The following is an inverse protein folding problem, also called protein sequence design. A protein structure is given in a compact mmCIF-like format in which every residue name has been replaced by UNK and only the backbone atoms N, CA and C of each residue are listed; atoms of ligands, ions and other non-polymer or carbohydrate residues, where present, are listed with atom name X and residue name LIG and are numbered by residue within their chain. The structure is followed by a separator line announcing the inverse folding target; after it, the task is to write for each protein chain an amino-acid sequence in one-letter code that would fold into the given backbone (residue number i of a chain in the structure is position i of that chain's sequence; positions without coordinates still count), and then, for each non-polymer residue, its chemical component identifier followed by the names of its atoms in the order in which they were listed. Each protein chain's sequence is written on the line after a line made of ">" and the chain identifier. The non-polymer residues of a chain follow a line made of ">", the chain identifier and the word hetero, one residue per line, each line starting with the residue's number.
data_IF_989708401040
#
_entry.id   IF_989708401040
#
_cell.length_a   1.000
_cell.length_b   1.000
_cell.length_c   1.000
_cell.angle_alpha   90.00
_cell.angle_beta   90.00
_cell.angle_gamma   90.00
#
_symmetry.space_group_name_H-M   'P 1'
#
loop_
_entity.id
_entity.type
_entity.pdbx_description
1 polymer ?
#
# COMPACT_ATOMS: atom_id res chain seq x y z
N UNK A 1 19.98 0.63 -1.91
CA UNK A 1 19.44 1.32 -1.09
C UNK A 1 18.75 1.02 0.29
N UNK A 2 17.60 0.08 -0.36
CA UNK A 2 16.74 -0.06 0.47
C UNK A 2 17.26 -0.89 2.70
N UNK A 3 18.63 -1.34 2.43
CA UNK A 3 19.05 -1.23 3.74
C UNK A 3 19.00 0.18 4.44
N UNK A 4 19.03 1.05 3.57
CA UNK A 4 19.28 2.78 4.28
C UNK A 4 18.46 3.07 5.02
N UNK A 5 16.92 2.66 4.36
CA UNK A 5 15.54 2.89 4.80
C UNK A 5 15.34 2.40 6.21
N UNK A 6 15.64 3.70 6.77
CA UNK A 6 14.58 3.04 8.44
C UNK A 6 13.61 4.22 8.99
N UNK A 7 12.05 3.26 8.85
CA UNK A 7 11.28 3.92 9.62
C UNK A 7 9.76 2.96 10.03
N UNK A 8 9.36 3.27 11.16
CA UNK A 8 8.86 2.63 12.13
C UNK A 8 7.52 1.64 11.74
N UNK A 9 7.27 2.20 10.22
CA UNK A 9 6.50 1.00 9.49
C UNK A 9 6.69 0.18 8.10
N UNK A 10 8.19 0.01 8.55
CA UNK A 10 8.95 -0.43 7.47
C UNK A 10 9.49 -1.89 8.22
N UNK A 11 9.44 -3.20 7.81
CA UNK A 11 10.54 -3.86 8.20
C UNK A 11 12.27 -3.49 8.14
N UNK A 12 12.97 -3.49 9.25
CA UNK A 12 14.51 -3.44 8.91
C UNK A 12 15.21 -4.53 7.99
N UNK A 13 15.56 -3.74 7.16
CA UNK A 13 16.35 -4.65 6.23
C UNK A 13 18.01 -4.85 6.73
N UNK A 14 18.01 -6.19 6.42
CA UNK A 14 19.30 -6.50 7.89
C UNK A 14 20.84 -6.48 6.52
N UNK A 15 20.18 -7.27 4.84
CA UNK A 15 21.35 -7.26 3.77
C UNK A 15 20.56 -7.45 2.88
N UNK A 16 21.36 -7.15 1.90
CA UNK A 16 20.72 -7.50 0.63
C UNK A 16 22.11 -8.64 -0.72
N UNK A 17 21.79 -9.54 -0.60
CA UNK A 17 22.78 -10.42 -1.65
C UNK A 17 22.75 -10.29 -3.13
N UNK A 18 22.94 -9.77 -3.81
CA UNK A 18 22.82 -9.72 -5.34
C UNK A 18 23.73 -11.38 -5.89
N UNK A 19 22.34 -11.75 -6.41
CA UNK A 19 23.25 -12.98 -7.68
C UNK A 19 23.13 -12.54 -8.98
N UNK A 20 23.51 -13.61 -9.94
CA UNK A 20 23.51 -13.57 -11.37
C UNK A 20 22.00 -13.47 -11.84
N UNK A 21 20.95 -13.81 -10.99
CA UNK A 21 20.23 -13.89 -11.49
C UNK A 21 18.66 -13.09 -10.49
N UNK A 22 19.48 -12.69 -9.66
CA UNK A 22 18.35 -11.96 -8.70
C UNK A 22 18.64 -11.31 -7.70
N UNK A 23 18.19 -11.32 -6.59
CA UNK A 23 18.55 -10.64 -5.32
C UNK A 23 17.82 -11.31 -4.04
N UNK A 24 18.40 -11.99 -2.83
CA UNK A 24 18.18 -12.13 -1.52
C UNK A 24 18.08 -11.05 -0.61
N UNK A 25 17.20 -10.86 -0.13
CA UNK A 25 16.84 -9.51 0.66
C UNK A 25 16.86 -10.29 2.58
N UNK A 26 17.76 -9.82 3.49
CA UNK A 26 17.42 -10.66 4.73
C UNK A 26 17.04 -9.43 5.64
N UNK A 27 15.63 -9.46 5.92
CA UNK A 27 14.70 -8.49 6.52
C UNK A 27 14.19 -8.94 8.01
N UNK A 28 14.13 -8.05 8.74
CA UNK A 28 13.06 -8.31 9.98
C UNK A 28 11.96 -9.11 9.92
N UNK A 29 11.71 -10.30 10.89
CA UNK A 29 10.50 -11.22 10.67
C UNK A 29 9.73 -10.41 12.07
N UNK A 30 8.50 -9.73 11.52
CA UNK A 30 7.92 -9.31 11.93
C UNK A 30 6.53 -9.87 12.52
N UNK A 31 6.64 -10.40 13.31
CA UNK A 31 5.54 -10.99 14.16
C UNK A 31 4.24 -10.55 14.69
N UNK A 32 3.07 -10.58 14.34
CA UNK A 32 2.07 -10.47 14.35
C UNK A 32 0.55 -10.66 13.80
N UNK A 33 -0.46 -10.16 13.56
CA UNK A 33 -1.66 -10.40 13.18
C UNK A 33 -1.66 -10.00 11.93
N UNK A 34 -2.05 -10.20 10.22
CA UNK A 34 -2.14 -9.50 8.90
C UNK A 34 -3.53 -8.83 9.33
N UNK A 35 -3.95 -7.82 8.44
CA UNK A 35 -4.52 -6.99 8.92
C UNK A 35 -5.96 -7.82 8.12
N UNK A 36 -5.79 -8.60 7.12
CA UNK A 36 -6.95 -9.56 6.78
C UNK A 36 -7.08 -10.16 7.91
N UNK A 37 -6.39 -10.93 9.01
CA UNK A 37 -6.53 -12.10 10.03
C UNK A 37 -7.71 -11.17 11.10
N UNK A 38 -7.21 -9.94 11.18
CA UNK A 38 -7.82 -8.98 12.09
C UNK A 38 -9.71 -8.85 11.46
N UNK A 39 -9.59 -8.53 10.38
CA UNK A 39 -10.69 -8.16 9.32
C UNK A 39 -11.66 -9.26 9.66
N UNK A 40 -10.95 -11.14 9.88
CA UNK A 40 -11.79 -11.79 10.07
C UNK A 40 -12.42 -12.14 11.41
N UNK A 41 -12.77 -11.09 12.23
CA UNK A 41 -13.08 -10.82 13.50
C UNK A 41 -14.27 -10.15 13.28
N UNK A 42 -14.07 -9.12 12.43
CA UNK A 42 -15.00 -7.84 11.76
C UNK A 42 -14.64 -6.96 11.64
N UNK A 43 -15.42 -6.41 11.23
CA UNK A 43 -15.24 -4.63 10.41
C UNK A 43 -14.46 -3.79 11.51
N UNK A 44 -13.43 -2.87 10.53
CA UNK A 44 -12.82 -2.07 11.74
C UNK A 44 -14.25 -0.75 12.06
N UNK A 45 -13.87 -0.18 12.98
CA UNK A 45 -14.04 1.02 12.99
C UNK A 45 -13.46 2.40 12.17
N UNK A 46 -13.95 3.36 12.00
CA UNK A 46 -13.41 4.42 11.35
C UNK A 46 -12.23 4.75 11.82
N UNK A 47 -11.82 4.85 13.35
CA UNK A 47 -10.19 5.66 13.56
C UNK A 47 -9.59 4.19 13.17
N UNK A 48 -9.87 2.55 13.76
CA UNK A 48 -8.86 1.27 13.83
C UNK A 48 -8.20 1.44 12.38
N UNK A 49 -9.47 1.55 11.41
CA UNK A 49 -8.78 1.86 9.58
C UNK A 49 -8.24 3.17 9.55
N UNK A 50 -8.32 4.12 9.84
CA UNK A 50 -7.41 5.51 9.78
C UNK A 50 -5.99 5.06 10.79
N UNK A 51 -6.00 4.63 11.53
CA UNK A 51 -4.35 4.00 12.20
C UNK A 51 -3.50 3.68 10.93
N UNK A 52 -4.50 2.44 10.54
CA UNK A 52 -3.93 1.37 9.63
C UNK A 52 -3.38 2.58 8.52
N UNK A 53 -4.42 2.93 7.81
CA UNK A 53 -4.04 4.15 6.29
C UNK A 53 -2.68 5.06 7.17
N UNK A 54 -2.82 5.72 7.68
CA UNK A 54 -2.00 6.74 8.85
C UNK A 54 -0.49 5.74 8.38
N UNK A 55 -0.66 4.90 8.82
CA UNK A 55 0.62 4.02 9.09
C UNK A 55 1.50 3.75 7.88
N UNK A 56 0.75 2.99 6.82
CA UNK A 56 0.82 2.85 5.64
C UNK A 56 1.01 4.15 4.77
N UNK A 57 0.95 5.01 4.96
CA UNK A 57 1.60 6.17 3.95
C UNK A 57 2.77 6.83 4.60
N UNK A 58 2.89 6.54 6.13
CA UNK A 58 4.47 6.72 6.53
C UNK A 58 5.58 6.02 5.87
N UNK A 59 4.90 4.82 5.77
CA UNK A 59 6.16 3.78 4.60
C UNK A 59 5.80 4.82 3.67
N UNK A 60 4.97 4.48 3.58
CA UNK A 60 4.82 4.28 1.54
C UNK A 60 6.02 6.09 1.42
N UNK A 61 5.36 7.16 2.46
CA UNK A 61 6.24 8.15 2.36
C UNK A 61 7.78 8.45 1.78
N UNK A 62 8.20 7.39 2.43
CA UNK A 62 9.79 7.25 2.68
C UNK A 62 10.29 6.44 1.62
N UNK A 63 9.41 5.02 0.99
CA UNK A 63 9.33 4.32 -0.19
C UNK A 63 9.33 5.75 -1.33
N UNK A 64 8.42 5.96 -1.83
CA UNK A 64 8.55 7.44 -2.38
C UNK A 64 9.21 8.06 -2.51
N UNK A 65 10.05 8.82 -1.54
CA UNK A 65 10.78 9.87 -1.60
C UNK A 65 12.24 8.66 -1.94
N UNK A 66 12.12 7.94 -2.08
CA UNK A 66 13.41 7.21 -2.90
C UNK A 66 13.19 6.29 -4.29
N UNK A 67 11.92 6.97 -5.21
CA UNK A 67 11.91 6.45 -5.91
C UNK A 67 11.09 4.87 -6.16
N UNK A 68 11.01 4.57 -4.88
CA UNK A 68 10.32 2.83 -5.13
C UNK A 68 8.74 2.85 -4.81
N UNK A 69 7.90 2.19 -5.83
CA UNK A 69 6.10 2.25 -5.71
C UNK A 69 6.34 0.60 -5.25
N UNK A 70 4.84 0.52 -4.21
CA UNK A 70 4.94 -0.67 -3.73
C UNK A 70 4.36 -1.60 -4.65
N UNK A 71 3.08 -1.16 -4.95
CA UNK A 71 2.29 -2.32 -6.04
C UNK A 71 1.41 -3.30 -5.63
N UNK A 72 1.81 -3.62 -4.46
CA UNK A 72 0.72 -4.48 -3.47
C UNK A 72 0.47 -4.42 -2.43
N UNK A 73 -0.01 -3.26 -2.26
CA UNK A 73 -0.98 -2.86 -1.17
C UNK A 73 -2.42 -3.69 -0.75
N UNK A 74 -2.32 -4.11 0.34
CA UNK A 74 -3.41 -5.00 0.17
C UNK A 74 -3.37 -5.64 2.11
N UNK A 75 -4.68 -6.03 2.76
CA UNK A 75 -4.56 -6.77 3.85
C UNK A 75 -3.80 -7.35 4.58
N UNK A 76 -3.23 -8.58 3.69
CA UNK A 76 -2.50 -9.44 3.75
C UNK A 76 -0.54 -9.11 4.15
N UNK A 77 -0.33 -7.85 3.37
CA UNK A 77 0.88 -7.29 3.43
C UNK A 77 1.03 -6.47 4.26
N UNK A 78 0.12 -6.18 5.30
CA UNK A 78 0.04 -5.68 6.42
C UNK A 78 -0.22 -6.27 7.76
N UNK A 79 1.25 -6.28 8.71
CA UNK A 79 1.10 -6.31 10.20
C UNK A 79 1.00 -5.65 10.82
N UNK A 80 -0.13 -6.22 12.38
CA UNK A 80 -0.24 -5.35 13.23
C UNK A 80 0.12 -6.05 14.21
N UNK A 81 1.21 -5.67 15.25
CA UNK A 81 2.29 -6.38 16.13
C UNK A 81 1.18 -6.10 17.90
N UNK A 82 1.65 -7.14 18.80
CA UNK A 82 1.10 -6.95 19.64
C UNK A 82 1.12 -5.48 20.66
N UNK A 83 2.20 -4.68 20.02
CA UNK A 83 2.38 -3.54 20.69
C UNK A 83 2.10 -2.57 20.16
N UNK A 84 1.14 -2.56 19.01
CA UNK A 84 0.67 -1.63 18.29
C UNK A 84 1.02 -0.97 17.04
N UNK A 85 2.18 -1.52 16.83
CA UNK A 85 3.44 -1.23 15.57
C UNK A 85 2.71 -1.89 14.48
N UNK A 86 2.19 -0.93 13.59
CA UNK A 86 1.75 -1.46 11.81
C UNK A 86 2.99 -1.36 11.14
N UNK A 87 2.90 -2.53 10.57
CA UNK A 87 4.36 -2.65 9.34
C UNK A 87 3.85 -3.17 8.13
N UNK A 88 3.83 -2.24 7.01
CA UNK A 88 4.15 -2.48 5.96
C UNK A 88 5.17 -4.14 5.57
N UNK A 89 4.56 -4.84 4.49
CA UNK A 89 5.88 -6.42 4.38
C UNK A 89 5.44 -6.63 2.70
N UNK A 90 6.34 -7.30 2.61
CA UNK A 90 6.29 -7.86 1.33
C UNK A 90 6.88 -6.92 0.16
N UNK A 91 7.81 -6.57 -0.55
CA UNK A 91 8.50 -5.69 -1.60
C UNK A 91 8.62 -6.73 -2.68
N UNK A 92 8.20 -7.67 -3.13
CA UNK A 92 8.36 -8.49 -4.20
C UNK A 92 7.85 -7.78 -5.85
N UNK A 93 6.53 -6.79 -5.52
CA UNK A 93 5.94 -6.71 -6.70
C UNK A 93 6.56 -5.30 -6.70
N UNK A 94 7.69 -4.41 -5.87
CA UNK A 94 7.98 -3.16 -5.75
C UNK A 94 8.81 -2.80 -6.78
N UNK A 95 9.23 -1.68 -7.61
CA UNK A 95 9.60 -0.81 -8.80
C UNK A 95 10.24 0.20 -8.34
N UNK A 96 11.30 0.38 -8.94
CA UNK A 96 12.26 1.57 -8.74
C UNK A 96 11.20 2.37 -9.83
N UNK A 97 10.70 3.68 -9.42
CA UNK A 97 10.23 4.38 -10.55
C UNK A 97 10.89 4.68 -12.36
N UNK A 98 10.76 4.17 -13.23
CA UNK A 98 11.08 4.90 -14.35
C UNK A 98 10.70 5.52 -15.36
N UNK A 99 11.28 6.31 -15.77
CA UNK A 99 10.63 7.09 -17.02
C UNK A 99 10.84 6.74 -18.21
N UNK A 100 11.87 5.67 -18.72
CA UNK A 100 11.85 4.92 -19.75
C UNK A 100 11.18 3.70 -20.59
N UNK A 101 10.61 2.81 -19.52
CA UNK A 101 10.23 1.72 -19.71
C UNK A 101 8.33 1.28 -19.25
N UNK A 102 8.04 0.86 -20.15
CA UNK A 102 6.62 0.77 -19.82
C UNK A 102 6.63 -0.61 -18.73
N UNK A 103 5.43 -0.38 -18.18
CA UNK A 103 5.24 -1.49 -17.19
C UNK A 103 4.81 -2.73 -18.33
N UNK A 104 5.79 -3.76 -18.46
CA UNK A 104 5.50 -4.70 -19.35
C UNK A 104 4.93 -5.95 -19.02
N UNK A 105 4.69 -6.22 -17.42
CA UNK A 105 4.05 -7.12 -16.62
C UNK A 105 2.72 -6.58 -15.86
N UNK A 106 1.86 -7.09 -16.14
CA UNK A 106 0.68 -7.04 -15.50
C UNK A 106 1.03 -7.72 -14.06
N UNK A 107 1.02 -6.61 -12.86
CA UNK A 107 1.11 -7.27 -11.56
C UNK A 107 0.53 -6.69 -10.70
N UNK A 108 -0.09 -7.12 -9.65
CA UNK A 108 -0.89 -6.86 -8.42
C UNK A 108 -2.12 -8.24 -8.10
N UNK A 109 -2.33 -7.56 -7.19
CA UNK A 109 -3.67 -8.65 -6.46
C UNK A 109 -4.65 -8.02 -7.10
N UNK A 110 -5.56 -9.04 -7.71
CA UNK A 110 -7.40 -8.80 -7.83
C UNK A 110 -8.40 -7.77 -7.34
N UNK A 111 -8.76 -6.95 -7.43
CA UNK A 111 -9.44 -5.92 -6.38
C UNK A 111 -8.79 -5.07 -5.70
N UNK A 112 -7.57 -5.32 -5.58
CA UNK A 112 -6.52 -4.13 -5.21
C UNK A 112 -5.62 -3.38 -6.12
N UNK A 113 -5.28 -4.16 -7.52
CA UNK A 113 -4.51 -3.68 -8.37
C UNK A 113 -5.15 -2.36 -9.41
N UNK A 114 -4.40 -1.48 -9.58
CA UNK A 114 -5.19 -0.05 -9.94
C UNK A 114 -5.04 -0.33 -11.37
N UNK A 115 -6.04 0.29 -12.65
CA UNK A 115 -6.02 0.66 -13.35
C UNK A 115 -4.90 0.59 -14.84
N UNK A 116 -3.47 0.98 -14.14
CA UNK A 116 -2.42 0.78 -14.82
C UNK A 116 -1.79 0.25 -14.92
N UNK A 117 -1.62 -0.50 -13.09
CA UNK A 117 -1.13 -2.13 -13.38
C UNK A 117 -1.63 -2.82 -14.54
N UNK A 118 -2.67 -3.14 -15.15
CA UNK A 118 -3.49 -3.80 -16.24
C UNK A 118 -2.70 -3.22 -17.23
N UNK A 119 -1.67 -2.67 -17.27
CA UNK A 119 -1.15 -2.32 -18.43
C UNK A 119 -1.69 -0.84 -19.55
N UNK A 120 -2.85 -0.42 -19.05
CA UNK A 120 -3.15 0.92 -19.43
C UNK A 120 -2.05 2.35 -19.85
N UNK A 121 -1.80 2.19 -18.49
CA UNK A 121 -0.77 3.33 -18.60
C UNK A 121 1.14 3.02 -17.36
N UNK A 122 1.93 3.84 -17.13
CA UNK A 122 2.43 3.45 -16.40
C UNK A 122 2.79 3.56 -14.71
N UNK A 123 2.72 2.97 -14.12
CA UNK A 123 3.13 2.85 -12.82
C UNK A 123 3.35 3.97 -11.91
N UNK A 124 3.29 5.02 -10.85
CA UNK A 124 3.71 5.88 -10.01
C UNK A 124 3.06 5.35 -8.65
N UNK A 125 3.35 6.87 -8.00
CA UNK A 125 3.34 6.96 -6.31
C UNK A 125 1.23 6.71 -6.39
N UNK A 126 0.79 7.30 -7.57
CA UNK A 126 -0.52 7.38 -6.93
C UNK A 126 -1.35 5.98 -7.34
N UNK A 127 -0.43 4.99 -7.54
CA UNK A 127 -0.93 3.14 -8.30
C UNK A 127 -0.65 2.95 -6.52
N UNK A 128 -0.16 3.12 -5.79
CA UNK A 128 -0.20 3.01 -4.00
C UNK A 128 -1.65 3.49 -3.70
N UNK A 129 -1.83 4.56 -4.19
CA UNK A 129 -2.92 5.41 -3.43
C UNK A 129 -4.03 4.97 -4.08
N UNK A 130 -4.76 4.44 -4.82
CA UNK A 130 -5.92 3.50 -5.36
C UNK A 130 -5.15 2.34 -4.51
N UNK A 131 -4.85 1.70 -4.50
CA UNK A 131 -4.59 0.76 -3.62
C UNK A 131 -5.11 1.02 -2.07
N UNK A 132 -4.41 2.13 -1.31
CA UNK A 132 -4.76 2.67 -0.18
C UNK A 132 -6.55 2.65 -0.13
N UNK A 133 -7.03 3.25 -0.88
CA UNK A 133 -8.40 4.11 -1.13
C UNK A 133 -9.14 2.41 -0.91
N UNK A 134 -9.26 1.71 -1.69
CA UNK A 134 -9.59 0.08 -1.83
C UNK A 134 -9.41 -0.10 -0.31
N UNK A 135 -8.32 -0.58 0.08
CA UNK A 135 -8.01 -0.74 1.38
C UNK A 135 -8.53 -0.21 2.66
N UNK A 136 -8.71 0.68 2.60
CA UNK A 136 -9.47 1.80 3.69
C UNK A 136 -11.17 1.07 3.36
N UNK A 137 -11.91 1.69 2.22
CA UNK A 137 -13.00 0.84 2.40
C UNK A 137 -13.50 -0.23 2.08
N UNK A 138 -12.84 -1.74 2.42
CA UNK A 138 -13.11 -3.10 2.40
C UNK A 138 -12.96 -3.22 4.04
N UNK A 139 -11.48 -2.42 4.72
CA UNK A 139 -11.95 -2.42 6.20
C UNK A 139 -12.82 -1.85 7.40
N UNK A 140 -13.82 -0.99 6.22
CA UNK A 140 -14.80 -0.43 6.72
C UNK A 140 -16.09 -0.97 6.40
N UNK A 141 -16.34 -1.33 5.20
CA UNK A 141 -17.31 -2.08 4.91
C UNK A 141 -17.02 -3.51 4.96
N UNK A 142 -16.22 -4.27 4.62
CA UNK A 142 -16.29 -5.67 4.17
C UNK A 142 -16.53 -5.85 2.72
N UNK A 143 -16.69 -4.96 1.96
CA UNK A 143 -16.79 -5.47 0.48
C UNK A 143 -15.83 -4.37 -0.63
N UNK A 144 -15.94 -4.70 -1.81
CA UNK A 144 -14.84 -3.59 -2.75
C UNK A 144 -16.04 -2.34 -3.02
N UNK A 145 -15.28 -1.08 -3.03
CA UNK A 145 -16.19 0.04 -3.24
C UNK A 145 -16.94 0.40 -4.91
N UNK A 146 -17.17 -0.92 -5.77
CA UNK A 146 -17.93 -1.24 -6.57
C UNK A 146 -19.09 -1.89 -5.95
N UNK A 147 -19.10 -2.48 -5.23
CA UNK A 147 -20.06 -3.15 -4.32
C UNK A 147 -20.38 -2.48 -3.14
N UNK A 148 -20.24 -2.08 -2.51
CA UNK A 148 -20.44 -0.78 -1.23
C UNK A 148 -19.60 0.33 -0.66
N UNK A 149 -19.71 1.31 -0.88
CA UNK A 149 -18.26 2.32 -0.44
C UNK A 149 -19.05 2.76 0.57
N UNK A 150 -17.77 2.76 1.49
CA UNK A 150 -17.93 3.70 2.70
C UNK A 150 -18.76 5.04 2.60
N UNK A 151 -18.88 5.45 3.94
CA UNK A 151 -20.24 6.57 3.89
C UNK A 151 -19.35 8.09 4.51
N UNK A 152 -19.71 8.63 4.54
CA UNK A 152 -19.84 10.37 4.84
C UNK A 152 -17.68 10.74 4.42
N UNK A 153 -17.46 11.26 5.85
CA UNK A 153 -15.80 11.13 5.21
C UNK A 153 -14.81 10.04 4.15
N UNK A 154 -15.11 9.34 5.12
CA UNK A 154 -14.51 8.01 4.60
C UNK A 154 -14.70 7.72 2.92
N UNK A 155 -15.97 8.28 2.99
CA UNK A 155 -16.19 7.62 1.15
C UNK A 155 -16.05 8.85 0.42
N UNK A 156 -15.79 9.97 0.74
CA UNK A 156 -14.98 10.79 0.31
C UNK A 156 -13.77 10.54 -0.55
N UNK A 157 -13.26 10.20 0.63
CA UNK A 157 -11.94 10.18 0.81
C UNK A 157 -11.16 8.77 -0.59
N UNK A 158 -12.53 7.87 0.06
CA UNK A 158 -12.20 6.73 -0.87
C UNK A 158 -12.25 6.77 -2.69
N UNK A 159 -13.24 7.23 -3.09
CA UNK A 159 -13.98 7.99 -4.25
C UNK A 159 -12.46 8.70 -4.88
N UNK A 160 -11.95 9.59 -4.35
CA UNK A 160 -10.72 10.88 -4.71
C UNK A 160 -9.47 9.68 -4.91
N UNK A 161 -9.26 8.56 -4.01
CA UNK A 161 -8.19 7.30 -4.37
C UNK A 161 -8.42 6.45 -5.53
N UNK A 162 -9.34 6.54 -5.58
CA UNK A 162 -9.86 5.20 -6.43
C UNK A 162 -10.54 5.31 -7.99
N UNK A 163 -10.11 6.95 -8.48
CA UNK A 163 -10.40 7.56 -10.14
C UNK A 163 -9.61 6.76 -10.78
N UNK A 164 -9.89 6.43 -11.96
CA UNK A 164 -9.82 5.66 -13.09
C UNK A 164 -8.35 6.79 -13.41
N UNK A 165 -8.54 8.33 -13.63
CA UNK A 165 -7.16 8.81 -14.04
C UNK A 165 -6.76 9.43 -12.77
N UNK A 166 -5.26 9.07 -13.08
CA UNK A 166 -4.44 9.25 -11.69
C UNK A 166 -4.15 10.74 -11.45
N UNK A 167 -4.53 11.55 -12.27
CA UNK A 167 -4.54 13.29 -12.25
C UNK A 167 -5.93 13.78 -10.99
N UNK A 168 -6.49 12.92 -10.99
CA UNK A 168 -7.51 12.83 -10.16
C UNK A 168 -7.95 12.44 -8.71
N UNK A 169 -6.55 11.62 -8.49
CA UNK A 169 -6.74 11.25 -6.99
C UNK A 169 -5.54 12.41 -6.43
N UNK A 170 -5.18 11.78 -5.11
CA UNK A 170 -4.68 12.72 -4.51
C UNK A 170 -2.81 12.27 -5.22
N UNK A 171 -2.09 13.39 -5.11
CA UNK A 171 -0.76 13.10 -5.81
C UNK A 171 0.39 12.66 -5.16
N UNK A 172 0.13 12.52 -3.52
CA UNK A 172 1.09 11.96 -2.59
C UNK A 172 0.58 11.72 -1.30
N UNK A 173 0.65 10.77 -1.26
CA UNK A 173 0.27 9.96 0.25
C UNK A 173 0.45 11.03 1.26
N UNK A 174 1.13 11.88 1.50
CA UNK A 174 0.97 12.91 2.51
C UNK A 174 -0.23 13.86 2.28
N UNK A 175 -1.33 14.08 1.09
CA UNK A 175 -1.99 14.78 0.48
C UNK A 175 -2.83 13.96 1.29
N UNK A 176 -2.92 12.48 1.18
CA UNK A 176 -4.02 11.85 1.49
C UNK A 176 -4.38 11.23 2.99
N UNK A 177 -2.89 11.12 3.48
CA UNK A 177 -3.10 11.52 5.34
C UNK A 177 -3.20 12.57 5.64
N UNK A 178 -3.34 13.67 5.48
CA UNK A 178 -3.78 15.10 5.40
C UNK A 178 -5.31 15.23 5.34
N UNK A 179 -6.09 14.46 4.62
CA UNK A 179 -7.32 14.12 4.29
C UNK A 179 -7.96 13.24 5.30
N UNK A 180 -7.29 12.41 5.79
CA UNK A 180 -7.55 11.15 7.33
C UNK A 180 -8.15 12.13 8.37
#
# INVERSE_FOLDING_TARGET
>A
KLHKIQNENLPLIYDVINLDDGQIVLEEYVEGLTVAQVMESGKYTFHGARKVIEAVCNALSVLHSQGIIHRDIKPENIIIQKNGRIVLIDFNASRKKSYNSKDTVVMGTVGYASPEQLGISQTDERTDIYALGILFNVMLTGAHPSEMLATGKAGKIVKKCTQINQNERYQTVKNLFEAL
#
